data_IF_139314454849
#
_entry.id   IF_139314454849
#
_cell.length_a   1.000
_cell.length_b   1.000
_cell.length_c   1.000
_cell.angle_alpha   90.00
_cell.angle_beta   90.00
_cell.angle_gamma   90.00
#
_symmetry.space_group_name_H-M   'P 1'
#
loop_
_entity.id
_entity.type
_entity.pdbx_description
1 polymer ?
#
# COMPACT_ATOMS: atom_id res chain seq x y z
N UNK A 1 -0.05 14.16 -28.32
CA UNK A 1 0.70 12.96 -27.26
C UNK A 1 -1.03 13.09 -26.52
N UNK A 2 -1.44 11.57 -26.40
CA UNK A 2 -2.47 11.33 -25.25
C UNK A 2 -2.04 11.29 -24.01
N UNK A 3 -2.97 12.25 -23.17
CA UNK A 3 -2.58 13.03 -21.53
C UNK A 3 -3.65 11.98 -20.62
N UNK A 4 -4.41 11.28 -21.25
CA UNK A 4 -5.53 10.88 -20.07
C UNK A 4 -5.24 9.48 -19.77
N UNK A 5 -5.60 9.57 -18.28
CA UNK A 5 -5.41 8.63 -17.17
C UNK A 5 -5.78 7.30 -17.68
N UNK A 6 -6.88 7.08 -18.67
CA UNK A 6 -7.63 6.03 -18.97
C UNK A 6 -6.87 5.83 -20.12
N UNK A 7 -5.84 5.50 -20.57
CA UNK A 7 -4.86 5.36 -21.38
C UNK A 7 -3.76 4.35 -20.91
N UNK A 8 -3.52 3.05 -21.35
CA UNK A 8 -2.93 1.58 -20.28
C UNK A 8 -1.34 2.68 -21.48
N UNK A 9 -0.39 2.49 -20.16
CA UNK A 9 0.87 2.97 -20.86
C UNK A 9 1.29 2.15 -21.83
N UNK A 10 2.32 2.17 -22.82
CA UNK A 10 3.12 1.00 -23.62
C UNK A 10 3.86 0.29 -22.88
N UNK A 11 4.52 -0.82 -23.45
CA UNK A 11 5.21 -1.58 -23.30
C UNK A 11 6.73 -1.03 -22.98
N UNK A 12 7.03 -0.10 -23.67
CA UNK A 12 8.39 0.51 -23.76
C UNK A 12 8.12 1.62 -22.55
N UNK A 13 7.13 2.22 -22.21
CA UNK A 13 6.37 3.12 -21.32
C UNK A 13 7.17 2.59 -19.92
N UNK A 14 6.18 1.54 -19.86
CA UNK A 14 6.26 0.73 -18.46
C UNK A 14 7.61 0.61 -18.25
N UNK A 15 8.40 -0.42 -18.83
CA UNK A 15 9.47 -0.31 -19.14
C UNK A 15 11.05 1.09 -18.33
N UNK A 16 10.60 1.91 -18.98
CA UNK A 16 11.72 2.65 -18.92
C UNK A 16 11.12 3.65 -17.73
N UNK A 17 9.73 3.95 -17.46
CA UNK A 17 9.34 4.26 -16.02
C UNK A 17 9.99 3.66 -14.92
N UNK A 18 9.31 1.92 -15.02
CA UNK A 18 10.11 1.51 -14.19
C UNK A 18 11.87 1.28 -13.87
N UNK A 19 12.34 0.77 -14.90
CA UNK A 19 13.73 1.20 -14.44
C UNK A 19 14.15 2.35 -14.05
N UNK A 20 13.87 3.40 -14.29
CA UNK A 20 13.68 5.05 -13.93
C UNK A 20 13.55 4.85 -12.29
N UNK A 21 12.27 4.32 -11.82
CA UNK A 21 11.75 4.68 -10.74
C UNK A 21 12.55 3.57 -9.87
N UNK A 22 12.80 2.33 -10.38
CA UNK A 22 13.66 1.42 -9.60
C UNK A 22 15.06 1.83 -9.11
N UNK A 23 15.84 2.45 -9.87
CA UNK A 23 16.83 3.21 -10.05
C UNK A 23 17.12 4.42 -9.11
N UNK A 24 15.73 5.32 -9.49
CA UNK A 24 15.93 6.34 -7.81
C UNK A 24 15.68 5.62 -6.44
N UNK A 25 14.95 4.91 -6.25
CA UNK A 25 14.67 4.42 -5.04
C UNK A 25 16.49 3.48 -4.79
N UNK A 26 16.52 2.87 -5.51
CA UNK A 26 17.83 2.02 -4.98
C UNK A 26 18.72 2.57 -4.75
N UNK A 27 18.76 4.49 -5.28
CA UNK A 27 20.26 5.44 -5.34
C UNK A 27 20.33 6.01 -4.16
N UNK A 28 18.76 6.45 -3.33
CA UNK A 28 18.23 6.99 -2.13
C UNK A 28 18.15 6.74 -1.56
N UNK A 29 17.49 5.14 -1.43
CA UNK A 29 17.00 4.73 -0.16
C UNK A 29 18.43 3.99 0.81
N UNK A 30 18.23 4.58 1.87
CA UNK A 30 18.98 3.33 2.71
C UNK A 30 18.78 2.06 3.03
N UNK A 31 19.45 1.14 2.89
CA UNK A 31 19.18 -0.25 2.58
C UNK A 31 19.19 -1.14 3.93
N UNK A 32 18.85 -0.04 5.55
CA UNK A 32 18.79 -0.82 7.02
C UNK A 32 18.08 -1.59 7.16
N UNK A 33 17.85 -2.80 7.61
CA UNK A 33 17.06 -3.06 7.76
C UNK A 33 15.89 -2.45 9.07
N UNK A 34 14.37 -2.99 9.10
CA UNK A 34 13.46 -2.07 9.81
C UNK A 34 14.31 -2.72 11.38
N UNK A 35 14.23 -0.90 11.73
CA UNK A 35 14.81 -1.00 13.39
C UNK A 35 13.99 -1.27 14.63
N UNK A 36 12.33 -1.13 14.13
CA UNK A 36 11.63 -1.76 14.93
C UNK A 36 11.41 -3.52 15.16
N UNK A 37 11.39 -3.80 16.20
CA UNK A 37 11.62 -5.13 16.42
C UNK A 37 9.86 -5.78 16.18
N UNK A 38 9.72 -6.88 15.46
CA UNK A 38 8.62 -7.39 14.93
C UNK A 38 7.68 -8.22 16.64
N UNK A 39 7.24 -7.27 17.37
CA UNK A 39 6.25 -7.85 18.40
C UNK A 39 5.13 -7.88 18.24
N UNK A 40 4.16 -8.25 18.39
CA UNK A 40 2.05 -8.32 18.43
C UNK A 40 2.04 -6.92 18.33
N UNK A 41 2.38 -5.99 19.12
CA UNK A 41 2.02 -4.24 19.38
C UNK A 41 2.83 -3.50 18.37
N UNK A 42 3.93 -3.63 17.89
CA UNK A 42 4.26 -3.38 16.46
C UNK A 42 4.11 -3.69 15.16
N UNK A 43 3.11 -4.72 15.18
CA UNK A 43 2.48 -5.51 14.07
C UNK A 43 0.96 -4.63 13.97
N UNK A 44 0.03 -4.90 15.06
CA UNK A 44 -1.17 -4.38 15.12
C UNK A 44 -0.80 -2.63 14.59
N UNK A 45 -0.01 -1.90 15.48
CA UNK A 45 0.36 -0.37 15.17
C UNK A 45 0.60 -0.19 13.73
N UNK A 46 1.39 -1.16 12.41
CA UNK A 46 1.58 -0.91 11.60
C UNK A 46 0.36 -1.37 10.71
N UNK A 47 -0.66 -2.13 11.72
CA UNK A 47 -1.61 -2.92 10.81
C UNK A 47 -2.62 -1.72 10.72
N UNK A 48 -3.11 -0.75 11.32
CA UNK A 48 -3.69 0.15 11.85
C UNK A 48 -3.47 1.16 10.92
N UNK A 49 -2.40 1.68 11.02
CA UNK A 49 -1.59 2.90 10.01
C UNK A 49 -1.95 2.28 8.38
N UNK A 50 -1.61 0.99 8.17
CA UNK A 50 -1.82 0.80 6.51
C UNK A 50 -3.63 0.31 6.27
N UNK A 51 -4.44 -0.10 7.32
CA UNK A 51 -5.62 0.07 7.39
C UNK A 51 -5.91 1.54 7.05
N UNK A 52 -5.89 2.35 7.74
CA UNK A 52 -6.45 3.77 7.70
C UNK A 52 -5.70 4.22 6.36
N UNK A 53 -4.58 4.63 6.01
CA UNK A 53 -3.49 5.11 4.91
C UNK A 53 -3.12 4.37 3.56
N UNK A 54 -3.57 2.92 3.65
CA UNK A 54 -2.93 2.26 2.63
C UNK A 54 -3.86 1.34 1.90
N UNK A 55 -4.62 0.41 2.63
CA UNK A 55 -5.54 -0.22 2.44
C UNK A 55 -6.78 0.12 1.25
N UNK A 56 -7.23 1.31 1.25
CA UNK A 56 -7.83 2.19 0.33
C UNK A 56 -7.72 2.08 -1.23
N UNK A 57 -6.53 2.01 -1.45
CA UNK A 57 -5.87 1.49 -2.96
C UNK A 57 -5.32 0.04 -2.77
N UNK A 58 -4.16 -0.23 -1.86
CA UNK A 58 -3.58 -1.56 -1.96
C UNK A 58 -4.61 -3.12 -1.59
N UNK A 59 -5.32 -2.69 -1.33
CA UNK A 59 -6.43 -3.68 -0.86
C UNK A 59 -5.74 -3.90 0.80
N UNK A 60 -7.37 -4.87 1.54
CA UNK A 60 -6.54 -4.94 3.11
C UNK A 60 -5.71 -6.10 2.84
N UNK A 61 -5.81 -7.06 1.91
CA UNK A 61 -4.72 -8.33 1.91
C UNK A 61 -3.71 -8.06 1.06
N UNK A 62 -3.27 -6.51 0.48
CA UNK A 62 -2.10 -6.16 -0.13
C UNK A 62 -2.43 -6.78 -1.55
N UNK A 63 -3.34 -7.51 -1.54
CA UNK A 63 -3.62 -7.95 -3.13
C UNK A 63 -4.06 -6.83 -4.38
N UNK A 64 -4.05 -5.93 -4.23
CA UNK A 64 -4.18 -4.43 -5.20
C UNK A 64 -5.56 -4.15 -5.72
N UNK A 65 -6.58 -5.34 -4.72
CA UNK A 65 -7.80 -5.55 -5.26
C UNK A 65 -8.89 -4.58 -4.34
N UNK A 66 -9.34 -3.44 -5.43
CA UNK A 66 -9.93 -2.48 -4.93
C UNK A 66 -10.67 -1.72 -5.86
N UNK A 67 -11.96 -0.79 -5.70
CA UNK A 67 -12.90 -0.24 -6.46
C UNK A 67 -11.77 0.17 -7.66
N UNK A 68 -10.62 0.76 -6.98
CA UNK A 68 -10.11 1.82 -8.17
C UNK A 68 -8.98 1.46 -8.80
N UNK A 69 -8.89 0.01 -8.74
CA UNK A 69 -7.80 -0.94 -9.58
C UNK A 69 -7.42 -0.04 -10.84
N UNK A 70 -9.01 0.04 -11.62
CA UNK A 70 -9.13 0.21 -13.11
C UNK A 70 -8.44 1.95 -13.04
N UNK A 71 -8.52 2.76 -12.27
CA UNK A 71 -8.17 3.58 -12.61
C UNK A 71 -7.36 4.61 -12.07
N UNK A 72 -5.90 4.21 -11.79
CA UNK A 72 -4.80 4.29 -11.78
C UNK A 72 -3.80 3.75 -13.03
N UNK A 73 -3.08 5.01 -13.29
CA UNK A 73 -2.35 4.84 -14.43
C UNK A 73 -0.90 5.06 -13.76
N UNK A 74 0.12 4.26 -13.62
CA UNK A 74 0.03 2.78 -13.60
C UNK A 74 -0.34 1.92 -12.61
N UNK A 75 -1.18 1.24 -12.40
CA UNK A 75 -2.18 0.27 -11.51
C UNK A 75 -0.93 0.19 -10.49
N UNK A 76 -1.60 0.01 -9.55
CA UNK A 76 -1.70 -0.54 -8.59
C UNK A 76 -1.15 -1.61 -7.87
N UNK A 77 0.02 -1.85 -7.47
CA UNK A 77 1.33 -2.90 -7.11
C UNK A 77 0.56 -4.05 -6.15
N UNK A 78 0.29 -5.11 -6.68
CA UNK A 78 0.36 -6.11 -5.79
C UNK A 78 1.43 -6.07 -3.95
N UNK A 79 1.09 -5.99 -3.11
CA UNK A 79 2.18 -5.82 -2.46
C UNK A 79 2.58 -7.31 -1.80
N UNK A 80 1.69 -8.51 -1.52
CA UNK A 80 1.96 -9.94 -1.24
C UNK A 80 2.85 -10.57 -2.67
N UNK A 81 3.09 -9.73 -3.30
CA UNK A 81 4.53 -10.07 -4.16
C UNK A 81 5.44 -8.97 -4.45
N UNK A 82 4.99 -8.51 -5.33
CA UNK A 82 6.04 -7.16 -5.64
C UNK A 82 7.16 -6.31 -4.73
N UNK A 83 6.41 -6.03 -4.05
CA UNK A 83 7.05 -5.23 -2.33
C UNK A 83 8.11 -6.17 -1.62
N UNK A 84 7.80 -7.17 -1.74
CA UNK A 84 8.62 -8.42 -1.33
C UNK A 84 10.17 -8.31 -1.58
N UNK A 85 10.39 -7.92 -2.72
CA UNK A 85 11.59 -7.55 -3.82
C UNK A 85 12.27 -6.71 -2.94
N UNK A 86 11.79 -5.20 -2.46
CA UNK A 86 12.43 -4.32 -2.42
C UNK A 86 13.01 -4.63 -0.70
N UNK A 87 14.33 -4.07 -0.14
CA UNK A 87 14.74 -4.02 1.27
C UNK A 87 14.00 -3.24 1.95
N UNK A 88 14.07 -3.38 3.48
CA UNK A 88 13.30 -2.90 4.31
C UNK A 88 13.18 -1.11 4.51
N UNK A 89 14.66 -0.76 4.40
CA UNK A 89 14.94 0.96 4.28
C UNK A 89 14.55 1.31 2.88
N UNK A 90 14.28 0.27 1.69
CA UNK A 90 13.79 0.53 0.44
C UNK A 90 12.09 0.93 0.08
N UNK A 91 11.57 -0.38 1.25
CA UNK A 91 10.03 0.14 1.36
C UNK A 91 9.73 1.19 2.28
N UNK A 92 10.37 1.57 3.70
CA UNK A 92 10.49 3.01 3.92
C UNK A 92 10.34 4.07 2.93
N UNK A 93 11.69 4.27 2.45
CA UNK A 93 11.57 5.63 1.37
C UNK A 93 10.36 5.19 0.70
N UNK A 94 9.97 4.19 -0.26
CA UNK A 94 9.02 4.32 -1.00
C UNK A 94 7.84 5.22 -0.06
N UNK A 95 7.36 4.86 1.14
CA UNK A 95 6.29 4.73 1.91
C UNK A 95 6.49 6.65 1.95
N UNK A 96 7.65 6.69 2.47
CA UNK A 96 7.74 8.06 3.25
C UNK A 96 7.53 9.51 1.94
N UNK A 97 8.14 8.71 0.56
CA UNK A 97 8.42 9.57 0.09
C UNK A 97 7.12 9.87 -1.22
N UNK A 98 6.77 8.47 -1.26
CA UNK A 98 5.67 8.45 -2.26
C UNK A 98 6.36 7.95 -3.86
N UNK A 99 5.70 8.06 -5.12
CA UNK A 99 6.14 7.70 -6.00
C UNK A 99 5.72 8.84 -7.33
N UNK A 100 6.38 9.97 -7.39
CA UNK A 100 5.95 10.96 -8.47
C UNK A 100 5.49 10.28 -9.84
N UNK A 101 4.43 11.16 -10.29
CA UNK A 101 3.58 10.32 -11.36
C UNK A 101 2.89 9.47 -11.57
N UNK A 102 2.67 9.20 -10.55
CA UNK A 102 1.63 7.53 -9.81
C UNK A 102 0.78 8.03 -8.71
N UNK A 103 -0.49 7.50 -8.26
CA UNK A 103 -1.06 7.36 -7.15
C UNK A 103 -0.54 7.36 -5.85
N UNK A 104 0.64 6.86 -5.74
CA UNK A 104 1.35 6.71 -4.44
C UNK A 104 1.86 7.97 -3.81
N UNK A 105 1.07 8.86 -2.60
CA UNK A 105 1.56 9.54 -1.99
C UNK A 105 2.50 9.60 -0.99
N UNK A 106 3.43 10.69 -0.65
CA UNK A 106 4.54 10.27 -0.11
C UNK A 106 3.71 10.91 1.49
N UNK A 107 4.21 9.81 2.55
CA UNK A 107 3.66 9.91 4.23
C UNK A 107 4.15 10.80 4.97
N UNK A 108 5.98 10.86 4.63
CA UNK A 108 7.10 11.27 5.54
C UNK A 108 6.68 12.71 6.20
N UNK A 109 5.66 13.53 6.03
CA UNK A 109 5.45 14.84 6.41
C UNK A 109 4.61 14.80 7.35
N UNK A 110 3.65 13.61 7.61
CA UNK A 110 2.72 13.82 8.51
C UNK A 110 2.68 12.28 9.40
N UNK A 111 3.46 11.36 9.41
CA UNK A 111 3.66 10.63 9.94
C UNK A 111 5.34 10.42 10.66
N UNK A 112 5.25 9.72 12.05
CA UNK A 112 6.84 9.87 12.23
C UNK A 112 7.17 8.81 11.89
N UNK A 113 8.46 8.79 12.33
CA UNK A 113 9.55 7.31 11.63
C UNK A 113 9.27 5.98 11.81
N UNK A 114 8.70 6.28 13.17
CA UNK A 114 7.94 4.95 13.60
C UNK A 114 7.17 4.11 13.27
N UNK A 115 5.88 5.36 13.02
CA UNK A 115 4.67 5.11 11.86
C UNK A 115 4.96 4.22 10.51
N UNK A 116 6.00 5.19 9.69
CA UNK A 116 6.51 4.18 8.96
C UNK A 116 7.00 3.00 8.86
N UNK A 117 7.62 3.06 9.44
CA UNK A 117 8.41 1.53 10.26
C UNK A 117 7.51 0.12 10.54
N UNK A 118 6.63 0.86 11.35
CA UNK A 118 5.34 -0.24 11.31
C UNK A 118 4.42 -0.61 10.43
N UNK A 119 4.46 0.89 9.51
CA UNK A 119 3.65 -0.03 7.90
C UNK A 119 4.44 -0.98 7.05
N UNK A 120 5.62 -0.69 7.34
CA UNK A 120 7.01 -1.70 6.54
C UNK A 120 6.68 -3.25 7.39
N UNK A 121 6.96 -3.49 8.26
CA UNK A 121 6.50 -4.59 8.86
C UNK A 121 4.81 -5.08 8.94
N UNK A 122 4.68 -4.39 8.95
CA UNK A 122 2.75 -5.08 8.15
C UNK A 122 2.45 -4.93 6.80
N UNK A 123 3.19 -4.61 5.63
CA UNK A 123 3.57 -4.83 4.71
C UNK A 123 4.29 -6.17 4.29
N UNK A 124 5.71 -6.61 5.32
CA UNK A 124 6.19 -7.78 4.70
C UNK A 124 5.30 -9.27 5.08
N UNK A 125 4.59 -8.88 6.77
CA UNK A 125 3.29 -9.45 7.18
C UNK A 125 2.59 -10.01 6.33
N UNK A 126 1.69 -9.12 5.48
CA UNK A 126 1.01 -9.67 4.23
C UNK A 126 0.99 -10.58 3.34
N UNK A 127 2.48 -10.73 2.74
CA UNK A 127 2.72 -11.81 2.11
C UNK A 127 2.71 -13.64 3.01
N UNK A 128 2.31 -13.36 4.49
CA UNK A 128 2.72 -14.72 5.41
C UNK A 128 0.93 -14.39 5.72
N UNK A 129 -0.29 -13.85 5.73
CA UNK A 129 -1.06 -13.64 6.51
C UNK A 129 -1.60 -14.99 6.16
N UNK A 130 -2.25 -16.11 7.68
CA UNK A 130 -2.58 -17.28 7.82
C UNK A 130 -4.47 -17.26 7.92
N UNK A 131 -4.54 -18.14 7.49
CA UNK A 131 -5.91 -18.21 7.35
C UNK A 131 -7.04 -17.10 8.15
N UNK A 132 -6.89 -17.72 9.06
CA UNK A 132 -7.50 -16.94 10.22
C UNK A 132 -7.56 -15.63 10.52
N UNK A 133 -5.99 -14.69 10.26
CA UNK A 133 -6.00 -13.41 9.94
C UNK A 133 -7.12 -12.71 8.47
N UNK A 134 -6.71 -13.01 7.56
CA UNK A 134 -7.29 -13.23 6.52
C UNK A 134 -9.17 -13.34 6.49
N UNK A 135 -9.87 -14.02 7.07
CA UNK A 135 -11.21 -14.54 7.62
C UNK A 135 -11.72 -13.19 8.75
N UNK A 136 -10.52 -12.93 9.71
CA UNK A 136 -10.65 -11.76 10.27
C UNK A 136 -10.77 -10.57 9.38
N UNK A 137 -10.00 -10.19 8.73
CA UNK A 137 -10.43 -8.85 7.96
C UNK A 137 -11.05 -9.01 7.29
N UNK A 138 -11.68 -10.38 6.48
CA UNK A 138 -13.06 -10.06 5.77
C UNK A 138 -13.81 -10.19 6.51
N UNK A 139 -14.09 -10.72 7.62
CA UNK A 139 -15.48 -10.23 8.27
C UNK A 139 -14.87 -8.64 8.58
N UNK A 140 -14.12 -8.07 9.07
CA UNK A 140 -14.30 -6.62 9.51
C UNK A 140 -14.75 -5.55 7.81
N UNK A 141 -14.62 -6.18 7.02
CA UNK A 141 -14.56 -5.35 5.81
C UNK A 141 -16.22 -5.47 5.65
N UNK A 142 -16.91 -6.67 6.12
CA UNK A 142 -18.28 -7.10 6.26
C UNK A 142 -19.34 -6.27 6.95
N UNK A 143 -18.76 -6.20 7.64
CA UNK A 143 -19.26 -5.40 8.84
C UNK A 143 -19.33 -3.67 8.42
N UNK A 144 -18.08 -3.79 7.86
CA UNK A 144 -17.97 -2.12 7.74
C UNK A 144 -19.17 -1.56 6.46
N UNK A 145 -19.07 -2.70 5.70
CA UNK A 145 -20.24 -2.21 4.42
C UNK A 145 -21.69 -2.68 5.23
N UNK A 146 -22.23 -3.48 5.73
CA UNK A 146 -23.47 -3.62 5.96
C UNK A 146 -23.67 -1.94 7.06
N UNK A 147 -22.92 -1.40 7.92
CA UNK A 147 -23.08 -0.65 9.02
C UNK A 147 -23.34 0.46 7.65
N UNK A 148 -22.59 0.58 6.28
CA UNK A 148 -22.66 1.49 5.66
C UNK A 148 -23.92 1.69 4.79
N UNK A 149 -24.28 0.71 4.29
CA UNK A 149 -25.46 0.64 3.83
C UNK A 149 -27.17 0.51 4.88
N UNK A 150 -26.46 0.52 6.07
CA UNK A 150 -27.36 0.61 6.81
C UNK A 150 -27.55 2.51 7.23
N UNK A 151 -26.60 2.88 7.39
CA UNK A 151 -26.93 4.69 7.58
C UNK A 151 -27.17 5.07 6.05
N UNK A 152 -26.31 4.87 4.74
CA UNK A 152 -27.47 5.14 3.72
C UNK A 152 -28.90 4.90 3.73
N UNK A 153 -29.61 3.87 4.27
CA UNK A 153 -30.98 3.78 4.48
C UNK A 153 -31.95 4.64 4.84
N UNK A 154 -31.07 5.23 6.13
CA UNK A 154 -31.63 5.82 7.06
C UNK A 154 -31.25 7.41 7.05
N UNK A 155 -30.43 7.90 6.59
CA UNK A 155 -29.92 9.02 6.02
C UNK A 155 -30.91 9.29 4.09
N UNK A 156 -31.33 8.04 3.98
CA UNK A 156 -31.93 8.60 2.35
C UNK A 156 -32.76 9.99 2.10
N UNK A 157 -32.45 10.64 1.00
CA UNK A 157 -32.96 11.87 0.19
C UNK A 157 -34.06 12.58 0.57
#
# INVERSE_FOLDING_TARGET
MNWSALRKPGRMENRLAGYATSNWIHHNADKQPNPLPLTPENLKAGQTDFEEHCAGCHGLEGDGENRFEADFSPPVPKLTGGAQKWSDGELYFIIANGISMTGMPGFGKNHDPKEIWGMVLWVRHLAQLSQAEKEAIESRTRMTTDQHEKMMKETGP
#
